data_IF_229180345009
#
_entry.id   IF_229180345009
#
_cell.length_a   1.000
_cell.length_b   1.000
_cell.length_c   1.000
_cell.angle_alpha   90.00
_cell.angle_beta   90.00
_cell.angle_gamma   90.00
#
_symmetry.space_group_name_H-M   'P 1'
#
loop_
_entity.id
_entity.type
_entity.pdbx_description
1 polymer ?
#
# COMPACT_ATOMS: atom_id res chain seq x y z
N UNK A 1 -17.44 3.85 21.85
CA UNK A 1 -18.17 4.00 20.36
C UNK A 1 -17.70 1.82 20.88
N UNK A 2 -19.27 1.11 20.47
CA UNK A 2 -18.91 0.06 20.48
C UNK A 2 -18.66 -0.89 19.18
N UNK A 3 -17.62 -1.80 18.94
CA UNK A 3 -17.14 -1.91 18.02
C UNK A 3 -17.00 -3.64 17.58
N UNK A 4 -17.81 -4.28 17.21
CA UNK A 4 -17.79 -5.67 16.92
C UNK A 4 -16.97 -6.37 15.66
N UNK A 5 -15.88 -7.24 16.26
CA UNK A 5 -15.07 -7.47 14.97
C UNK A 5 -15.24 -8.70 14.56
N UNK A 6 -15.40 -9.16 13.34
CA UNK A 6 -16.15 -10.11 12.84
C UNK A 6 -14.81 -10.69 11.64
N UNK A 7 -13.86 -12.38 11.97
CA UNK A 7 -13.48 -12.38 10.62
C UNK A 7 -14.08 -13.31 9.51
N UNK A 8 -13.81 -13.07 8.47
CA UNK A 8 -13.80 -13.36 7.18
C UNK A 8 -12.90 -13.80 6.18
N UNK A 9 -12.58 -14.60 5.43
CA UNK A 9 -11.98 -14.32 4.10
C UNK A 9 -12.34 -14.13 3.02
N UNK A 10 -11.21 -13.52 2.09
CA UNK A 10 -11.23 -12.76 0.92
C UNK A 10 -11.20 -13.77 -0.23
N UNK A 11 -12.57 -14.24 -0.88
CA UNK A 11 -12.43 -15.07 -1.98
C UNK A 11 -12.96 -14.09 -3.14
N UNK A 12 -12.38 -14.45 -4.08
CA UNK A 12 -12.62 -13.38 -5.41
C UNK A 12 -12.72 -12.25 -5.20
N UNK A 13 -11.91 -11.05 -4.44
CA UNK A 13 -11.86 -9.94 -4.20
C UNK A 13 -13.35 -9.57 -3.22
N UNK A 14 -14.61 -10.53 -2.99
CA UNK A 14 -15.40 -9.99 -2.22
C UNK A 14 -15.29 -10.90 -0.75
N UNK A 15 -15.17 -9.51 0.95
CA UNK A 15 -15.17 -10.82 1.67
C UNK A 15 -16.39 -11.53 2.29
N UNK A 16 -16.31 -12.59 2.29
CA UNK A 16 -17.08 -13.65 2.89
C UNK A 16 -17.02 -13.80 4.69
N UNK A 17 -18.02 -12.87 5.61
CA UNK A 17 -18.06 -13.60 6.35
C UNK A 17 -18.48 -15.39 6.96
N UNK A 18 -17.48 -15.62 8.02
CA UNK A 18 -18.33 -17.06 9.06
C UNK A 18 -19.65 -16.94 8.34
N UNK A 19 -19.82 -18.53 8.27
CA UNK A 19 -21.44 -18.37 7.91
C UNK A 19 -22.75 -17.71 9.31
N UNK A 20 -23.60 -17.21 9.19
CA UNK A 20 -24.97 -16.75 9.60
C UNK A 20 -24.55 -15.15 9.98
N UNK A 21 -23.69 -14.74 9.67
CA UNK A 21 -23.16 -12.92 9.90
C UNK A 21 -24.09 -12.10 9.26
N UNK A 22 -25.38 -11.82 9.30
CA UNK A 22 -25.97 -11.00 8.64
C UNK A 22 -26.09 -9.38 8.95
N UNK A 23 -25.05 -8.15 8.82
CA UNK A 23 -25.04 -7.36 8.77
C UNK A 23 -26.28 -6.05 8.14
N UNK A 24 -26.36 -5.43 9.21
CA UNK A 24 -28.17 -4.86 8.95
C UNK A 24 -27.64 -3.92 7.60
N UNK A 25 -28.45 -3.60 7.01
CA UNK A 25 -28.49 -2.88 5.71
C UNK A 25 -27.96 -1.10 6.30
N UNK A 26 -26.99 -1.37 4.98
CA UNK A 26 -26.13 0.47 5.04
C UNK A 26 -25.57 0.59 6.45
N UNK A 27 -25.11 -0.46 7.22
CA UNK A 27 -23.91 -0.51 8.11
C UNK A 27 -22.87 -0.31 7.24
N UNK A 28 -21.91 0.91 8.59
CA UNK A 28 -20.76 1.24 7.96
C UNK A 28 -19.73 0.24 8.45
N UNK A 29 -18.67 -0.19 7.68
CA UNK A 29 -17.80 -1.58 7.65
C UNK A 29 -16.21 -0.96 8.04
N UNK A 30 -15.76 -1.22 8.67
CA UNK A 30 -13.97 -0.96 8.63
C UNK A 30 -13.46 -2.70 8.84
N UNK A 31 -12.67 -2.31 7.46
CA UNK A 31 -12.13 -3.90 6.94
C UNK A 31 -10.37 -3.66 7.92
N UNK A 32 -10.05 -5.00 8.10
CA UNK A 32 -8.53 -4.66 9.07
C UNK A 32 -8.32 -5.97 8.32
N UNK A 33 -6.74 -5.82 7.59
CA UNK A 33 -5.96 -6.82 6.56
C UNK A 33 -4.99 -6.86 7.21
N UNK A 34 -4.45 -7.88 7.92
CA UNK A 34 -3.25 -8.19 8.71
C UNK A 34 -2.52 -8.58 7.41
N UNK A 35 -0.76 -7.68 7.50
CA UNK A 35 0.03 -8.15 6.27
C UNK A 35 -0.63 -7.53 4.65
N UNK A 36 -1.53 -6.66 4.69
CA UNK A 36 -1.62 -6.27 3.26
C UNK A 36 0.16 -5.44 3.01
N UNK A 37 0.69 -5.87 2.11
CA UNK A 37 1.88 -5.55 1.58
C UNK A 37 0.90 -4.86 0.80
N UNK A 38 0.72 -3.38 1.17
CA UNK A 38 0.64 -2.36 0.11
C UNK A 38 1.51 -2.01 -0.50
N UNK A 39 2.07 -2.35 -1.57
CA UNK A 39 3.89 -1.72 -2.03
C UNK A 39 3.66 -0.27 -1.89
N UNK A 40 4.30 0.02 -1.14
CA UNK A 40 4.40 1.85 -0.47
C UNK A 40 5.15 1.96 -1.88
N UNK A 41 4.33 2.83 -2.70
CA UNK A 41 5.04 3.52 -3.90
C UNK A 41 5.51 4.66 -3.21
N UNK A 42 7.08 4.41 -2.85
CA UNK A 42 8.08 5.07 -2.33
C UNK A 42 8.03 6.41 -3.51
N UNK A 43 7.77 7.64 -3.54
CA UNK A 43 7.77 8.84 -4.21
C UNK A 43 9.08 9.39 -3.58
N UNK A 44 10.23 9.24 -4.71
CA UNK A 44 11.44 10.18 -4.68
C UNK A 44 11.05 11.23 -5.11
N UNK A 45 11.36 12.32 -4.41
CA UNK A 45 10.78 14.01 -4.99
C UNK A 45 12.20 13.68 -6.31
N UNK A 46 12.56 14.50 -7.26
CA UNK A 46 13.74 14.66 -7.62
C UNK A 46 13.93 16.26 -7.51
N UNK A 47 15.82 16.76 -7.17
CA UNK A 47 15.54 18.11 -6.74
C UNK A 47 15.14 18.52 -8.37
N UNK A 48 15.28 19.89 -7.88
CA UNK A 48 14.61 21.00 -9.34
C UNK A 48 16.44 21.76 -9.14
N UNK A 49 16.63 22.37 -10.68
CA UNK A 49 17.48 22.70 -10.94
C UNK A 49 17.29 24.21 -10.44
N UNK A 50 18.11 24.92 -10.52
CA UNK A 50 18.05 26.52 -10.28
C UNK A 50 18.09 27.18 -11.14
N UNK A 51 19.13 26.36 -12.44
CA UNK A 51 18.67 26.81 -13.55
C UNK A 51 18.45 25.89 -14.60
N UNK A 52 17.35 25.79 -15.24
CA UNK A 52 16.74 25.04 -16.03
C UNK A 52 18.06 24.76 -16.98
N UNK A 53 18.58 25.68 -18.14
CA UNK A 53 19.49 25.35 -18.77
C UNK A 53 20.86 24.40 -18.48
N UNK A 54 20.71 23.97 -17.21
CA UNK A 54 22.39 23.54 -16.75
C UNK A 54 21.92 22.10 -17.35
N UNK A 55 20.92 21.85 -17.53
CA UNK A 55 20.60 20.26 -17.78
C UNK A 55 21.68 19.06 -18.21
N UNK A 56 22.14 19.82 -19.31
CA UNK A 56 23.32 19.21 -20.15
C UNK A 56 24.81 19.13 -19.60
N UNK A 57 24.65 19.62 -18.10
CA UNK A 57 25.73 19.57 -17.79
C UNK A 57 25.43 18.27 -16.55
N UNK A 58 24.53 17.67 -16.29
CA UNK A 58 24.27 16.71 -15.41
C UNK A 58 23.99 15.61 -16.36
N UNK A 59 24.30 14.35 -16.08
CA UNK A 59 24.21 12.72 -15.89
C UNK A 59 23.44 11.95 -15.56
N UNK A 60 22.31 11.48 -15.65
CA UNK A 60 21.64 10.31 -14.35
C UNK A 60 22.50 9.12 -14.60
N UNK A 61 22.49 8.53 -13.40
CA UNK A 61 23.10 7.15 -12.95
C UNK A 61 22.27 6.48 -12.16
N UNK A 62 21.84 5.44 -12.44
CA UNK A 62 20.88 4.58 -11.95
C UNK A 62 21.57 3.21 -11.38
N UNK A 63 22.17 2.78 -10.11
CA UNK A 63 22.76 1.64 -9.92
C UNK A 63 21.81 0.70 -9.09
N UNK A 64 21.49 -0.42 -9.85
CA UNK A 64 20.51 -1.35 -9.17
C UNK A 64 21.46 -2.04 -7.78
N UNK A 65 21.34 -1.87 -6.52
CA UNK A 65 21.91 -2.44 -5.25
C UNK A 65 21.12 -3.59 -5.40
N UNK A 66 22.24 -4.44 -5.12
CA UNK A 66 22.11 -6.08 -5.16
C UNK A 66 21.24 -6.35 -3.44
N UNK A 67 20.71 -6.77 -3.90
CA UNK A 67 19.28 -7.42 -2.30
C UNK A 67 20.67 -8.03 -1.38
N UNK A 68 19.96 -7.29 -0.62
CA UNK A 68 20.77 -7.29 0.59
C UNK A 68 20.19 -8.58 1.88
N UNK A 69 21.45 -9.47 1.82
CA UNK A 69 21.96 -10.49 2.42
C UNK A 69 21.27 -10.22 3.68
N UNK A 70 20.05 -10.58 4.31
CA UNK A 70 19.13 -10.72 5.66
C UNK A 70 20.48 -11.08 6.78
N UNK A 71 20.47 -10.33 7.76
CA UNK A 71 21.56 -11.35 8.47
C UNK A 71 20.39 -11.25 9.61
#
# INVERSE_FOLDING_TARGET
>A
MQVTAYEGTVENGQIRLKANISLPNKTKVYVIIPELETQRRVRIVSPRLVHPEQIIDFKKEVIEEAPNADV
#
